data_IF_390989077354
#
_entry.id   IF_390989077354
#
_cell.length_a   1.000
_cell.length_b   1.000
_cell.length_c   1.000
_cell.angle_alpha   90.00
_cell.angle_beta   90.00
_cell.angle_gamma   90.00
#
_symmetry.space_group_name_H-M   'P 1'
#
loop_
_entity.id
_entity.type
_entity.pdbx_description
1 polymer ?
#
# COMPACT_ATOMS: atom_id res chain seq x y z
N UNK A 1 -47.09 25.59 -33.81
CA UNK A 1 -45.74 24.91 -34.46
C UNK A 1 -44.48 25.33 -35.10
N UNK A 2 -44.79 26.29 -35.72
CA UNK A 2 -43.20 27.67 -36.29
C UNK A 2 -42.37 27.94 -34.87
N UNK A 3 -42.82 28.14 -33.94
CA UNK A 3 -41.94 28.57 -32.27
C UNK A 3 -41.19 27.28 -31.77
N UNK A 4 -41.74 26.24 -31.88
CA UNK A 4 -41.19 25.04 -31.32
C UNK A 4 -39.86 24.39 -32.17
N UNK A 5 -40.52 24.53 -32.83
CA UNK A 5 -38.99 24.34 -34.79
C UNK A 5 -38.21 25.49 -34.14
N UNK A 6 -38.09 26.31 -34.30
CA UNK A 6 -37.29 27.17 -33.77
C UNK A 6 -36.66 26.89 -32.92
N UNK A 7 -37.14 27.01 -31.74
CA UNK A 7 -36.52 26.51 -30.55
C UNK A 7 -35.55 24.87 -30.55
N UNK A 8 -36.45 24.40 -31.18
CA UNK A 8 -35.47 22.82 -31.69
C UNK A 8 -33.89 23.30 -32.32
N UNK A 9 -34.19 23.86 -33.66
CA UNK A 9 -33.07 24.35 -34.36
C UNK A 9 -32.24 25.19 -33.80
N UNK A 10 -32.35 26.41 -32.82
CA UNK A 10 -31.60 26.85 -32.31
C UNK A 10 -30.18 26.00 -31.34
N UNK A 11 -31.29 25.33 -30.48
CA UNK A 11 -30.88 24.43 -29.08
C UNK A 11 -30.03 23.46 -30.51
N UNK A 12 -30.18 22.61 -31.41
CA UNK A 12 -29.13 22.10 -31.87
C UNK A 12 -28.04 22.72 -32.33
N UNK A 13 -28.41 23.86 -32.81
CA UNK A 13 -27.41 24.76 -33.47
C UNK A 13 -26.18 25.09 -32.21
N UNK A 14 -26.72 25.35 -31.33
CA UNK A 14 -25.96 25.34 -30.18
C UNK A 14 -25.32 24.50 -29.25
N UNK A 15 -26.01 22.95 -29.39
CA UNK A 15 -25.59 21.47 -28.70
C UNK A 15 -24.51 21.48 -29.70
N UNK A 16 -24.14 21.73 -31.06
CA UNK A 16 -23.46 21.35 -32.42
C UNK A 16 -21.86 22.32 -32.07
N UNK A 17 -22.14 23.78 -31.60
CA UNK A 17 -21.32 24.53 -31.53
C UNK A 17 -20.19 24.21 -30.22
N UNK A 18 -21.13 23.79 -29.18
CA UNK A 18 -19.97 23.52 -27.75
C UNK A 18 -19.57 22.26 -28.24
N UNK A 19 -20.58 21.21 -28.77
CA UNK A 19 -19.48 20.06 -29.15
C UNK A 19 -18.11 20.35 -29.88
N UNK A 20 -18.39 20.75 -30.82
CA UNK A 20 -17.16 21.53 -32.20
C UNK A 20 -16.06 22.09 -31.30
N UNK A 21 -16.46 23.01 -30.43
CA UNK A 21 -15.27 23.48 -29.28
C UNK A 21 -14.87 22.53 -28.52
N UNK A 22 -15.27 21.66 -28.04
CA UNK A 22 -14.66 20.61 -26.89
C UNK A 22 -13.74 20.10 -27.60
N UNK A 23 -14.39 19.71 -29.08
CA UNK A 23 -13.63 18.51 -29.82
C UNK A 23 -11.96 19.96 -30.22
N UNK A 24 -12.16 20.71 -30.63
CA UNK A 24 -11.30 21.92 -30.51
C UNK A 24 -10.35 21.93 -29.58
N UNK A 25 -11.16 22.21 -28.73
CA UNK A 25 -9.75 22.30 -27.27
C UNK A 25 -9.44 21.08 -26.72
N UNK A 26 -10.04 19.91 -26.97
CA UNK A 26 -9.71 18.81 -26.32
C UNK A 26 -8.65 18.43 -27.22
N UNK A 27 -8.34 18.86 -28.83
CA UNK A 27 -7.19 18.46 -29.38
C UNK A 27 -6.08 19.73 -29.12
N UNK A 28 -5.88 20.36 -28.62
CA UNK A 28 -5.63 20.98 -28.27
C UNK A 28 -4.87 20.75 -26.86
N UNK A 29 -5.55 20.55 -25.36
CA UNK A 29 -5.14 20.50 -24.21
C UNK A 29 -4.52 18.66 -24.26
N UNK A 30 -5.16 17.81 -25.46
CA UNK A 30 -4.40 16.22 -25.00
C UNK A 30 -4.11 16.20 -26.85
N UNK A 31 -3.13 16.89 -26.98
CA UNK A 31 -2.44 16.16 -28.45
C UNK A 31 -1.94 14.44 -28.52
N UNK A 32 -2.14 13.65 -29.09
CA UNK A 32 -1.73 12.41 -29.65
C UNK A 32 -0.37 12.34 -29.85
N UNK A 33 0.20 12.80 -28.73
CA UNK A 33 1.79 12.29 -28.84
C UNK A 33 2.46 11.16 -29.28
N UNK A 34 2.17 10.70 -30.36
CA UNK A 34 3.02 9.46 -30.90
C UNK A 34 4.54 9.53 -30.38
N UNK A 35 4.97 10.37 -30.07
CA UNK A 35 6.51 10.31 -29.56
C UNK A 35 6.44 9.91 -27.67
N UNK A 36 5.35 10.13 -26.87
CA UNK A 36 5.16 9.50 -25.66
C UNK A 36 3.94 8.19 -25.95
N UNK A 37 4.03 7.50 -26.98
CA UNK A 37 3.76 5.65 -26.83
C UNK A 37 4.92 5.59 -25.50
N UNK A 38 4.31 4.68 -24.48
CA UNK A 38 4.71 4.52 -23.29
C UNK A 38 6.00 3.63 -23.66
N UNK A 39 7.60 4.64 -23.18
CA UNK A 39 8.21 3.03 -23.82
C UNK A 39 8.59 2.23 -22.48
N UNK A 40 7.79 1.23 -23.12
CA UNK A 40 7.87 -0.17 -22.82
C UNK A 40 9.61 -0.51 -22.65
N UNK A 41 10.43 0.53 -22.32
CA UNK A 41 11.44 -0.28 -21.39
C UNK A 41 11.08 -1.85 -21.21
N UNK A 42 11.59 -2.35 -21.42
CA UNK A 42 12.17 -4.03 -21.04
C UNK A 42 12.60 -4.11 -19.68
N UNK A 43 11.32 -3.64 -18.47
CA UNK A 43 12.08 -4.26 -17.51
C UNK A 43 12.81 -5.05 -17.48
N UNK A 44 14.19 -5.07 -17.28
CA UNK A 44 14.97 -6.54 -17.05
C UNK A 44 14.74 -7.75 -15.59
N UNK A 45 14.41 -8.42 -16.75
CA UNK A 45 13.79 -9.51 -15.42
C UNK A 45 14.56 -9.71 -14.57
N UNK A 46 14.04 -9.49 -13.45
CA UNK A 46 14.89 -9.46 -12.03
C UNK A 46 15.62 -11.08 -11.86
N UNK A 47 17.22 -10.80 -11.66
CA UNK A 47 18.26 -11.81 -11.58
C UNK A 47 17.83 -12.51 -10.22
N UNK A 48 17.49 -13.73 -9.96
CA UNK A 48 17.24 -14.58 -8.97
C UNK A 48 18.22 -15.02 -8.68
N UNK A 49 19.21 -15.16 -9.16
CA UNK A 49 20.63 -15.92 -9.36
C UNK A 49 21.13 -16.27 -7.75
N UNK A 50 21.02 -15.22 -7.39
CA UNK A 50 21.65 -14.44 -5.84
C UNK A 50 20.55 -15.15 -5.18
N UNK A 51 19.66 -15.38 -4.87
CA UNK A 51 18.88 -15.35 -3.53
C UNK A 51 18.61 -16.97 -3.41
N UNK A 52 19.16 -17.62 -2.35
CA UNK A 52 18.99 -18.80 -2.32
C UNK A 52 17.47 -19.70 -2.78
N UNK A 53 17.48 -20.87 -2.87
CA UNK A 53 15.93 -21.24 -3.07
C UNK A 53 15.17 -21.00 -4.60
N UNK A 54 14.42 -21.75 -5.15
CA UNK A 54 13.48 -21.87 -6.16
C UNK A 54 12.24 -20.99 -5.62
N UNK A 55 12.73 -19.50 -6.89
CA UNK A 55 11.46 -19.12 -6.69
C UNK A 55 10.32 -19.18 -6.98
N UNK A 56 9.07 -19.12 -6.81
CA UNK A 56 7.33 -19.81 -6.65
C UNK A 56 7.11 -21.28 -5.93
N UNK A 57 8.75 -21.49 -5.61
CA UNK A 57 8.62 -22.71 -4.77
C UNK A 57 8.97 -22.23 -3.30
N UNK A 58 9.90 -21.76 -2.86
CA UNK A 58 10.21 -21.90 -1.65
C UNK A 58 9.62 -20.85 -1.27
N UNK A 59 9.28 -19.23 -2.23
CA UNK A 59 8.93 -18.16 -1.61
C UNK A 59 8.17 -17.44 -2.87
N UNK A 60 7.43 -16.53 -2.82
CA UNK A 60 6.34 -16.43 -3.41
C UNK A 60 7.05 -15.02 -4.19
N UNK A 61 6.70 -14.32 -5.30
CA UNK A 61 7.04 -13.67 -6.15
C UNK A 61 6.35 -12.51 -6.98
N UNK A 62 5.31 -12.09 -5.83
CA UNK A 62 4.26 -11.04 -5.93
C UNK A 62 5.02 -9.88 -6.86
N UNK A 63 4.51 -9.19 -7.56
CA UNK A 63 4.54 -7.71 -7.87
C UNK A 63 3.70 -6.98 -7.33
N UNK A 64 3.04 -7.01 -7.12
CA UNK A 64 1.72 -5.92 -6.39
C UNK A 64 0.92 -6.94 -5.27
N UNK A 65 0.48 -6.75 -4.32
CA UNK A 65 -0.17 -7.36 -3.08
C UNK A 65 -1.57 -7.97 -4.24
N UNK A 66 -1.78 -9.07 -3.62
CA UNK A 66 -3.06 -9.60 -4.26
C UNK A 66 -4.42 -9.06 -3.52
N UNK A 67 -5.19 -9.62 -4.19
CA UNK A 67 -6.11 -9.70 -3.22
C UNK A 67 -6.55 -11.11 -2.45
N UNK A 68 -6.78 -10.65 -1.24
CA UNK A 68 -6.99 -11.55 -0.37
C UNK A 68 -8.23 -11.48 0.56
N UNK A 69 -8.43 -12.50 1.37
CA UNK A 69 -9.59 -12.30 2.80
C UNK A 69 -8.61 -11.47 3.96
N UNK A 70 -7.65 -11.01 3.86
CA UNK A 70 -7.46 -10.47 5.26
C UNK A 70 -8.22 -8.91 5.15
N UNK A 71 -8.82 -8.68 6.44
CA UNK A 71 -9.19 -7.34 6.76
C UNK A 71 -9.02 -7.07 8.33
N UNK A 72 -8.42 -5.56 8.34
CA UNK A 72 -8.23 -5.11 9.69
C UNK A 72 -9.63 -5.15 10.78
N UNK A 73 -10.20 -5.25 10.16
CA UNK A 73 -11.62 -5.48 11.97
C UNK A 73 -11.76 -6.88 11.92
N UNK A 74 -10.88 -7.68 11.50
CA UNK A 74 -11.01 -8.98 11.73
C UNK A 74 -9.60 -9.54 12.29
N UNK A 75 -8.59 -8.61 12.55
CA UNK A 75 -7.05 -8.83 13.65
C UNK A 75 -7.27 -8.34 15.25
N UNK A 76 -6.80 -8.79 16.38
CA UNK A 76 -6.23 -9.00 17.74
C UNK A 76 -6.07 -7.68 18.07
N UNK A 77 -5.19 -6.34 17.59
CA UNK A 77 -5.13 -5.37 17.70
C UNK A 77 -5.06 -4.43 16.87
N UNK A 78 -5.24 -2.82 16.88
CA UNK A 78 -5.23 -1.80 16.28
C UNK A 78 -4.89 -0.83 17.34
N UNK A 79 -3.40 0.66 16.82
CA UNK A 79 -2.41 0.30 15.52
C UNK A 79 -1.67 -1.17 15.73
N UNK A 80 -1.85 -2.11 14.45
CA UNK A 80 -0.88 -3.33 14.26
C UNK A 80 -0.43 -3.72 12.88
N UNK A 81 1.07 -3.94 12.42
CA UNK A 81 1.40 -5.20 11.50
C UNK A 81 0.47 -6.77 11.40
N UNK A 82 0.72 -6.96 10.55
CA UNK A 82 -0.14 -8.36 10.31
C UNK A 82 0.72 -8.94 8.68
N UNK A 83 1.27 -9.81 9.31
CA UNK A 83 1.66 -11.11 7.53
C UNK A 83 0.82 -11.33 7.42
N UNK A 84 1.02 -11.61 6.14
CA UNK A 84 -0.76 -12.39 5.46
C UNK A 84 -0.70 -13.36 4.71
N UNK A 85 -0.44 -14.68 5.51
CA UNK A 85 -0.41 -15.96 5.27
C UNK A 85 -0.79 -16.41 3.70
N UNK A 86 -2.45 -15.99 3.35
CA UNK A 86 -2.66 -16.11 2.38
C UNK A 86 -1.63 -16.58 0.85
N UNK A 87 -0.93 -15.63 0.87
CA UNK A 87 0.22 -14.88 0.46
C UNK A 87 1.53 -15.46 0.93
N UNK A 88 1.58 -16.36 1.56
CA UNK A 88 2.83 -17.01 1.99
C UNK A 88 4.18 -15.84 2.48
N UNK A 89 3.01 -15.09 3.10
CA UNK A 89 3.75 -13.89 3.95
C UNK A 89 4.37 -13.26 3.33
N UNK A 90 4.39 -12.82 1.62
CA UNK A 90 4.90 -11.83 1.54
C UNK A 90 4.61 -10.76 1.04
N UNK A 91 2.96 -10.78 1.26
CA UNK A 91 2.45 -9.50 1.82
C UNK A 91 2.26 -9.13 3.33
N UNK A 92 2.11 -8.05 3.66
CA UNK A 92 1.69 -7.64 5.16
C UNK A 92 0.97 -6.78 5.01
N UNK A 93 0.17 -6.42 6.09
CA UNK A 93 -0.45 -5.31 6.44
C UNK A 93 -0.89 -4.45 7.58
N UNK A 94 -0.68 -2.83 7.35
CA UNK A 94 -0.53 -2.15 8.51
C UNK A 94 -2.00 -1.58 8.92
N UNK A 95 -2.45 -1.80 9.92
CA UNK A 95 -3.70 -1.44 10.59
C UNK A 95 -3.62 -0.02 11.36
N UNK A 96 -4.32 0.57 11.08
CA UNK A 96 -4.80 1.69 11.69
C UNK A 96 -6.05 2.38 11.97
N UNK A 97 -6.08 3.35 11.37
CA UNK A 97 -7.40 4.52 12.06
C UNK A 97 -8.86 4.27 10.68
N UNK A 98 -8.04 2.79 9.83
CA UNK A 98 -8.81 2.51 8.54
C UNK A 98 -9.11 3.77 7.43
N UNK A 99 -8.22 5.03 7.58
CA UNK A 99 -8.00 5.38 6.01
C UNK A 99 -8.17 5.23 5.04
N UNK A 100 -6.75 4.16 5.18
CA UNK A 100 -6.45 2.97 3.90
C UNK A 100 -7.16 2.09 3.70
N UNK A 101 -8.38 1.96 3.91
CA UNK A 101 -9.49 1.04 3.03
C UNK A 101 -9.36 -0.02 4.26
N UNK A 102 -10.16 -1.52 4.02
CA UNK A 102 -10.15 -2.54 4.79
C UNK A 102 -9.26 -3.32 5.10
N UNK A 103 -8.25 -3.43 4.38
CA UNK A 103 -7.08 -4.19 4.67
C UNK A 103 -6.34 -3.18 5.02
N UNK A 104 -6.39 -1.82 5.12
CA UNK A 104 -5.50 -1.18 5.90
C UNK A 104 -4.17 -0.57 4.65
N UNK A 105 -2.67 -0.25 4.98
CA UNK A 105 -1.67 -0.30 4.63
C UNK A 105 -1.04 -1.73 3.72
N UNK A 106 -1.18 -1.84 2.71
CA UNK A 106 -0.82 -3.17 2.13
C UNK A 106 0.65 -2.92 1.51
N UNK A 107 1.47 -3.43 1.97
CA UNK A 107 2.92 -3.77 0.93
C UNK A 107 3.82 -5.42 1.32
N UNK A 108 4.47 -5.28 0.00
CA UNK A 108 5.18 -6.65 0.11
C UNK A 108 6.40 -6.53 0.41
N UNK A 109 7.11 -7.32 1.02
CA UNK A 109 8.66 -8.29 0.98
C UNK A 109 9.29 -8.15 -0.18
N UNK A 110 10.33 -7.76 -0.33
CA UNK A 110 11.30 -7.77 -1.62
C UNK A 110 11.29 -9.17 -2.39
N UNK A 111 11.53 -9.68 -3.10
CA UNK A 111 11.03 -11.28 -3.42
C UNK A 111 12.63 -12.24 -2.40
N UNK A 112 12.50 -13.35 -2.48
CA UNK A 112 13.17 -13.87 -0.99
C UNK A 112 13.21 -13.77 0.01
N UNK A 113 12.91 -12.64 0.65
CA UNK A 113 12.08 -12.10 1.97
C UNK A 113 10.61 -12.59 2.18
N UNK A 114 10.41 -12.73 3.60
CA UNK A 114 9.52 -12.96 4.17
C UNK A 114 9.02 -12.12 5.47
N UNK A 115 7.76 -11.53 5.50
CA UNK A 115 7.69 -10.70 6.63
C UNK A 115 7.22 -11.51 8.02
N UNK A 116 8.30 -11.42 8.54
CA UNK A 116 8.02 -12.15 10.09
C UNK A 116 7.46 -11.50 11.13
N UNK A 117 6.69 -12.06 11.45
CA UNK A 117 5.67 -10.96 12.36
C UNK A 117 6.32 -10.91 13.95
N UNK A 118 6.87 -11.87 14.47
CA UNK A 118 7.43 -11.93 15.64
C UNK A 118 8.67 -10.43 15.71
N UNK A 119 8.78 -10.36 14.58
CA UNK A 119 10.11 -9.33 14.43
C UNK A 119 9.63 -7.95 13.70
N UNK A 120 8.29 -8.19 12.94
CA UNK A 120 7.65 -6.71 12.44
C UNK A 120 8.58 -6.29 11.58
N UNK A 121 9.37 -7.27 10.55
CA UNK A 121 10.29 -6.89 9.73
C UNK A 121 10.23 -8.28 8.24
N UNK A 122 10.49 -7.65 7.45
CA UNK A 122 10.74 -8.65 6.25
C UNK A 122 12.27 -9.37 6.82
N UNK A 123 12.06 -10.89 6.46
CA UNK A 123 13.76 -11.62 6.87
C UNK A 123 14.03 -12.52 6.07
N UNK A 124 14.90 -13.25 5.52
CA UNK A 124 15.01 -14.34 4.78
C UNK A 124 13.76 -15.24 4.64
N UNK A 125 13.09 -15.54 3.75
CA UNK A 125 12.23 -16.76 3.58
C UNK A 125 12.34 -18.18 4.31
N UNK A 126 13.92 -18.84 4.97
CA UNK A 126 14.04 -19.62 5.24
C UNK A 126 13.71 -19.47 6.71
N UNK A 127 13.96 -18.41 7.15
CA UNK A 127 13.96 -17.84 8.75
C UNK A 127 12.57 -17.68 9.56
N UNK A 128 11.74 -17.29 8.46
CA UNK A 128 10.08 -17.33 8.33
C UNK A 128 9.24 -18.38 8.23
N UNK A 129 8.66 -19.06 9.20
CA UNK A 129 7.65 -19.82 9.34
C UNK A 129 6.26 -19.29 9.13
N UNK A 130 5.69 -19.20 8.24
CA UNK A 130 4.77 -17.74 7.80
C UNK A 130 3.13 -18.62 8.10
N UNK A 131 3.18 -20.01 8.61
CA UNK A 131 1.70 -20.87 9.25
C UNK A 131 2.06 -19.84 10.75
N UNK A 132 3.09 -19.95 11.18
CA UNK A 132 3.00 -19.69 12.57
C UNK A 132 2.91 -17.83 12.67
N UNK A 133 3.07 -17.36 12.07
CA UNK A 133 2.47 -15.91 11.99
C UNK A 133 1.04 -15.27 12.95
N UNK A 134 0.19 -15.83 12.16
CA UNK A 134 -1.30 -15.63 13.54
C UNK A 134 -0.86 -15.97 14.73
N UNK A 135 -0.38 -16.87 15.34
CA UNK A 135 0.21 -17.04 16.58
C UNK A 135 0.76 -16.32 17.29
N UNK A 136 1.78 -14.63 16.73
CA UNK A 136 2.37 -14.09 17.37
C UNK A 136 1.90 -12.76 17.21
N UNK A 137 0.36 -12.44 16.31
CA UNK A 137 -0.57 -11.39 15.78
C UNK A 137 -0.53 -10.63 17.43
N UNK A 138 -0.70 -11.50 18.95
CA UNK A 138 -0.68 -10.78 19.99
C UNK A 138 0.56 -10.02 20.09
N UNK A 139 1.46 -9.89 19.71
CA UNK A 139 2.67 -9.05 19.84
C UNK A 139 2.27 -7.71 19.50
N UNK A 140 1.48 -7.27 18.31
CA UNK A 140 1.07 -6.16 18.86
C UNK A 140 -0.03 -5.32 19.77
N UNK A 141 -0.54 -6.06 20.48
CA UNK A 141 -0.90 -5.45 21.76
C UNK A 141 -0.19 -5.33 22.95
N UNK A 142 1.41 -5.26 22.80
CA UNK A 142 2.46 -5.72 23.62
C UNK A 142 3.36 -4.19 23.68
N UNK A 143 3.45 -3.00 24.15
CA UNK A 143 3.73 -2.11 24.41
C UNK A 143 4.98 -1.85 24.26
N UNK A 144 6.18 -3.37 24.80
CA UNK A 144 6.93 -3.30 24.10
C UNK A 144 7.85 -3.72 23.11
N UNK A 145 6.64 -4.49 22.27
CA UNK A 145 7.43 -5.03 20.83
C UNK A 145 6.50 -4.11 19.75
N UNK A 146 5.12 -3.78 20.05
CA UNK A 146 4.54 -3.12 18.99
C UNK A 146 5.25 -1.62 18.61
N UNK A 147 5.48 -1.63 17.09
CA UNK A 147 6.14 -0.65 16.55
C UNK A 147 5.62 0.86 16.65
N UNK A 148 4.12 0.46 16.82
CA UNK A 148 3.68 2.31 17.16
C UNK A 148 3.16 2.79 18.14
N UNK A 149 3.98 1.95 19.35
CA UNK A 149 4.01 2.77 21.17
C UNK A 149 5.59 3.46 20.97
N UNK A 150 4.87 4.35 21.83
CA UNK A 150 6.36 5.29 21.73
C UNK A 150 7.06 4.51 22.53
N UNK A 151 8.45 4.32 22.24
CA UNK A 151 9.22 3.88 23.04
C UNK A 151 9.71 5.28 23.76
N UNK A 152 9.84 5.58 25.29
CA UNK A 152 10.70 6.03 26.27
C UNK A 152 11.95 6.43 25.90
N UNK A 153 12.76 7.30 25.88
CA UNK A 153 13.62 7.17 25.43
C UNK A 153 14.18 7.85 26.74
N UNK A 154 15.27 7.21 27.04
CA UNK A 154 16.21 7.17 28.62
C UNK A 154 16.70 8.71 28.36
N UNK A 155 17.02 9.80 27.46
CA UNK A 155 17.61 10.99 26.95
C UNK A 155 16.37 12.13 27.81
N UNK A 156 15.55 11.47 28.05
CA UNK A 156 14.04 12.35 28.24
C UNK A 156 13.93 12.57 30.15
N UNK A 157 14.14 11.13 30.71
CA UNK A 157 13.96 11.23 31.64
C UNK A 157 15.45 11.69 32.69
N UNK A 158 16.49 11.74 32.09
CA UNK A 158 17.48 12.42 32.79
C UNK A 158 17.06 13.92 32.56
N UNK A 159 16.43 14.66 31.83
CA UNK A 159 16.34 16.17 31.77
C UNK A 159 15.26 15.89 32.45
N UNK A 160 14.29 15.42 32.54
CA UNK A 160 13.10 15.55 33.47
C UNK A 160 13.47 15.48 35.08
N UNK A 161 14.35 14.50 35.34
CA UNK A 161 15.00 14.57 36.63
C UNK A 161 15.71 15.63 36.93
N UNK A 162 16.77 15.99 36.09
CA UNK A 162 17.63 17.14 36.40
C UNK A 162 16.54 18.55 36.74
N UNK A 163 15.30 18.45 35.69
CA UNK A 163 14.67 20.18 35.36
C UNK A 163 13.97 19.79 37.15
N UNK A 164 13.63 18.52 37.52
CA UNK A 164 13.06 18.55 38.94
C UNK A 164 13.90 18.83 39.84
N UNK A 165 15.08 18.13 40.21
CA UNK A 165 16.08 18.41 40.74
C UNK A 165 16.84 19.98 40.82
N UNK A 166 16.65 20.69 39.93
CA UNK A 166 16.48 22.18 40.14
C UNK A 166 15.53 22.85 40.07
N UNK A 167 14.31 22.82 40.38
CA UNK A 167 13.55 23.27 41.05
C UNK A 167 13.07 22.95 42.47
N UNK A 168 13.96 22.64 43.43
CA UNK A 168 13.78 21.90 45.08
C UNK A 168 14.86 22.94 45.81
#
# INVERSE_FOLDING_TARGET
MLKFVAIATVGLLFCAVQCVKVDYYGSLYNPKDELHAPYHEKEDKQDFSKIPGVPGVDYPIYHEVPHTSFHCGNVPAIPGMYANVETGCQAYHTCHDGREGHQGASFLCTNGTLFNQKEFACDWWYNVKCEEAPSYYHLNADPEHNPFTPKHKPEEEHQHHKKFLIHV
#
